data_IF_773833149393
#
_entry.id   IF_773833149393
#
_cell.length_a   1.000
_cell.length_b   1.000
_cell.length_c   1.000
_cell.angle_alpha   90.00
_cell.angle_beta   90.00
_cell.angle_gamma   90.00
#
_symmetry.space_group_name_H-M   'P 1'
#
loop_
_entity.id
_entity.type
_entity.pdbx_description
1 polymer ?
#
# COMPACT_ATOMS: atom_id res chain seq x y z
N UNK A 1 31.92 37.32 -41.51
CA UNK A 1 30.03 36.65 -41.57
C UNK A 1 30.55 35.04 -40.68
N UNK A 2 31.58 34.31 -40.98
CA UNK A 2 32.33 33.23 -40.49
C UNK A 2 32.35 32.93 -39.04
N UNK A 3 32.66 34.32 -38.33
CA UNK A 3 33.14 34.33 -37.14
C UNK A 3 31.52 34.26 -36.11
N UNK A 4 29.99 34.84 -36.63
CA UNK A 4 29.11 34.36 -35.95
C UNK A 4 28.51 33.18 -35.80
N UNK A 5 29.40 32.06 -36.87
CA UNK A 5 28.25 30.38 -36.64
C UNK A 5 29.74 29.66 -35.69
N UNK A 6 30.49 30.20 -35.56
CA UNK A 6 31.39 29.46 -34.37
C UNK A 6 31.39 29.72 -32.82
N UNK A 7 30.02 30.74 -32.54
CA UNK A 7 30.14 31.47 -31.12
C UNK A 7 28.72 30.38 -30.99
N UNK A 8 27.94 30.47 -32.15
CA UNK A 8 26.70 29.48 -31.73
C UNK A 8 26.96 28.65 -31.45
N UNK A 9 27.92 27.39 -31.95
CA UNK A 9 27.92 26.31 -31.50
C UNK A 9 28.70 26.02 -30.04
N UNK A 10 29.33 26.57 -29.79
CA UNK A 10 30.26 26.82 -28.03
C UNK A 10 28.65 27.37 -27.24
N UNK A 11 28.19 28.31 -27.55
CA UNK A 11 26.72 28.24 -26.63
C UNK A 11 25.79 26.94 -26.59
N UNK A 12 25.19 26.27 -27.50
CA UNK A 12 24.34 25.39 -27.63
C UNK A 12 25.14 23.83 -26.75
N UNK A 13 26.48 24.16 -26.45
CA UNK A 13 26.87 23.28 -25.47
C UNK A 13 26.94 23.02 -24.26
N UNK A 14 27.30 24.53 -24.00
CA UNK A 14 27.06 25.22 -22.93
C UNK A 14 25.62 24.84 -21.98
N UNK A 15 24.83 25.58 -22.99
CA UNK A 15 23.44 25.35 -22.81
C UNK A 15 23.08 24.41 -22.37
N UNK A 16 22.74 22.96 -23.03
CA UNK A 16 22.45 21.91 -23.05
C UNK A 16 22.93 21.83 -21.70
N UNK A 17 24.58 21.63 -21.29
CA UNK A 17 24.66 20.77 -20.33
C UNK A 17 24.28 21.85 -18.59
N UNK A 18 24.05 22.65 -18.93
CA UNK A 18 23.10 24.05 -18.07
C UNK A 18 21.90 22.87 -18.10
N UNK A 19 20.75 22.60 -19.00
CA UNK A 19 19.61 22.25 -18.89
C UNK A 19 19.85 21.14 -18.49
N UNK A 20 20.71 19.99 -18.51
CA UNK A 20 21.06 18.57 -18.23
C UNK A 20 21.54 18.77 -16.74
N UNK A 21 21.93 19.75 -16.56
CA UNK A 21 22.16 19.69 -14.90
C UNK A 21 21.20 20.39 -14.17
N UNK A 22 20.50 21.43 -14.98
CA UNK A 22 18.96 21.89 -13.97
C UNK A 22 18.23 20.82 -14.12
N UNK A 23 17.97 19.53 -15.78
CA UNK A 23 17.05 18.48 -15.22
C UNK A 23 17.43 17.67 -14.30
N UNK A 24 18.89 17.54 -13.98
CA UNK A 24 18.92 16.19 -13.21
C UNK A 24 19.05 17.13 -11.65
N UNK A 25 19.03 18.19 -11.33
CA UNK A 25 18.92 18.70 -10.12
C UNK A 25 17.32 19.25 -9.41
N UNK A 26 16.95 19.18 -10.58
CA UNK A 26 14.80 19.37 -10.64
C UNK A 26 14.08 17.96 -11.03
N UNK A 27 14.74 17.11 -11.49
CA UNK A 27 13.94 15.66 -11.78
C UNK A 27 14.52 15.05 -10.58
N UNK A 28 15.03 15.31 -9.60
CA UNK A 28 15.05 14.87 -8.03
C UNK A 28 14.41 15.59 -7.16
N UNK A 29 12.99 16.18 -7.73
CA UNK A 29 12.31 16.63 -7.69
C UNK A 29 11.09 15.28 -6.88
N UNK A 30 11.76 14.60 -5.48
CA UNK A 30 10.81 14.03 -4.87
C UNK A 30 10.11 12.72 -5.37
N UNK A 31 10.52 11.81 -5.23
CA UNK A 31 10.30 10.42 -5.72
C UNK A 31 9.67 10.00 -4.09
N UNK A 32 10.60 10.88 -2.89
CA UNK A 32 10.58 10.36 -2.11
C UNK A 32 9.20 10.92 -1.01
N UNK A 33 8.71 12.00 -1.50
CA UNK A 33 7.75 12.46 -1.48
C UNK A 33 6.17 11.99 -1.16
N UNK A 34 6.35 11.20 -2.29
CA UNK A 34 5.48 9.95 -2.32
C UNK A 34 5.04 9.14 -1.98
N UNK A 35 6.57 8.30 -1.63
CA UNK A 35 6.39 7.51 -0.74
C UNK A 35 6.15 7.81 1.34
N UNK A 36 6.18 9.07 1.68
CA UNK A 36 5.59 9.97 2.54
C UNK A 36 4.28 10.04 2.70
N UNK A 37 3.62 10.04 1.36
CA UNK A 37 1.82 10.33 1.33
C UNK A 37 1.53 8.99 1.44
N UNK A 38 1.95 8.20 1.34
CA UNK A 38 1.22 7.14 1.60
C UNK A 38 1.74 6.02 2.49
N UNK A 39 2.84 6.31 3.55
CA UNK A 39 2.66 6.04 4.68
C UNK A 39 1.84 6.70 5.39
N UNK A 40 0.73 5.76 5.86
CA UNK A 40 -0.07 5.95 6.64
C UNK A 40 0.14 5.33 8.19
N UNK A 41 -0.52 5.85 9.44
CA UNK A 41 -0.41 5.48 10.51
C UNK A 41 -0.31 4.10 10.99
N UNK A 42 1.06 3.70 11.62
CA UNK A 42 1.22 2.75 12.47
C UNK A 42 1.94 2.01 11.39
N UNK A 43 2.69 2.00 10.52
CA UNK A 43 3.55 0.87 9.90
C UNK A 43 2.87 0.44 8.56
N UNK A 44 1.35 0.78 8.32
CA UNK A 44 0.93 0.45 6.99
C UNK A 44 1.20 1.25 5.85
N UNK A 45 1.17 0.74 4.45
CA UNK A 45 2.17 1.51 3.38
C UNK A 45 0.69 1.10 2.04
N UNK A 46 0.73 2.06 1.04
CA UNK A 46 0.61 1.22 -0.34
C UNK A 46 1.66 1.40 -1.13
N UNK A 47 2.05 -0.35 -1.62
CA UNK A 47 2.97 -0.10 -2.45
C UNK A 47 3.12 -1.43 -3.57
N UNK A 48 3.56 -1.52 -4.50
CA UNK A 48 3.65 -2.27 -5.52
C UNK A 48 4.87 -3.44 -5.61
N UNK A 49 4.02 -4.73 -5.72
CA UNK A 49 4.74 -6.32 -5.29
C UNK A 49 5.00 -6.66 -6.88
N UNK A 50 6.39 -6.94 -6.88
CA UNK A 50 6.54 -7.91 -8.07
C UNK A 50 6.47 -9.23 -8.39
N UNK A 51 5.25 -9.92 -9.13
CA UNK A 51 5.28 -11.41 -9.29
C UNK A 51 5.91 -12.05 -9.97
N UNK A 52 7.24 -12.03 -9.74
CA UNK A 52 8.21 -12.68 -10.47
C UNK A 52 8.21 -14.83 -10.25
N UNK A 53 8.74 -15.27 -11.15
CA UNK A 53 9.40 -16.38 -11.25
C UNK A 53 9.57 -16.88 -10.23
N UNK A 54 8.46 -17.88 -9.66
CA UNK A 54 9.21 -18.41 -8.42
C UNK A 54 8.53 -18.28 -7.30
N UNK A 55 7.87 -16.81 -7.00
CA UNK A 55 6.96 -16.24 -6.13
C UNK A 55 5.95 -17.29 -5.65
N UNK A 56 5.35 -16.80 -4.52
CA UNK A 56 5.07 -18.10 -3.88
C UNK A 56 3.34 -17.71 -4.37
N UNK A 57 2.99 -16.14 -4.44
CA UNK A 57 1.10 -15.73 -5.93
C UNK A 57 1.09 -16.28 -6.57
N UNK A 58 2.47 -16.62 -7.36
CA UNK A 58 2.14 -16.63 -8.59
C UNK A 58 1.39 -18.06 -9.31
N UNK A 59 0.36 -18.11 -9.96
CA UNK A 59 -0.68 -19.04 -10.75
C UNK A 59 -1.56 -19.25 -9.72
N UNK A 60 -1.57 -18.60 -8.34
CA UNK A 60 -3.09 -18.74 -7.94
C UNK A 60 -3.93 -17.72 -7.97
N UNK A 61 -5.21 -18.07 -7.28
CA UNK A 61 -6.15 -17.05 -7.43
C UNK A 61 -6.69 -15.85 -6.58
N UNK A 62 -6.55 -14.99 -5.97
CA UNK A 62 -6.51 -14.08 -5.09
C UNK A 62 -7.94 -14.87 -3.84
N UNK A 63 -8.43 -15.48 -4.17
CA UNK A 63 -9.75 -16.34 -3.43
C UNK A 63 -8.26 -17.73 -2.78
N UNK A 64 -8.00 -18.14 -3.45
CA UNK A 64 -7.07 -19.09 -3.24
C UNK A 64 -5.93 -19.06 -2.41
N UNK A 65 -5.11 -17.47 -2.25
CA UNK A 65 -4.18 -16.53 -2.06
C UNK A 65 -4.70 -16.23 -0.13
N UNK A 66 -5.81 -16.01 -0.57
CA UNK A 66 -6.29 -15.41 1.13
C UNK A 66 -5.44 -13.93 1.58
N UNK A 67 -5.03 -13.58 1.20
CA UNK A 67 -4.21 -12.62 1.34
C UNK A 67 -4.85 -11.27 2.47
N UNK A 68 -6.36 -10.96 2.19
CA UNK A 68 -6.77 -10.13 3.18
C UNK A 68 -7.06 -10.93 4.97
N UNK A 69 -6.72 -12.51 4.97
CA UNK A 69 -6.46 -12.98 6.28
C UNK A 69 -5.34 -12.61 7.04
N UNK A 70 -4.22 -12.37 6.40
CA UNK A 70 -2.93 -11.95 6.81
C UNK A 70 -2.90 -10.14 6.95
N UNK A 71 -4.07 -9.74 6.83
CA UNK A 71 -3.67 -8.32 6.36
C UNK A 71 -3.72 -7.03 5.25
N UNK A 72 -3.39 -8.00 4.14
CA UNK A 72 -2.46 -7.51 2.78
C UNK A 72 -3.90 -7.29 1.94
N UNK A 73 -4.55 -6.05 1.71
CA UNK A 73 -5.79 -5.89 0.34
C UNK A 73 -4.59 -5.68 -0.76
N UNK A 74 -5.62 -6.61 -1.74
CA UNK A 74 -5.01 -6.17 -3.57
C UNK A 74 -5.82 -5.32 -4.08
N UNK A 75 -5.24 -3.80 -4.24
CA UNK A 75 -6.24 -2.67 -4.75
C UNK A 75 -6.16 -2.77 -6.48
N UNK A 76 -5.27 -3.12 -6.72
CA UNK A 76 -5.15 -3.21 -8.44
C UNK A 76 -4.13 -4.38 -9.06
N UNK A 77 -4.11 -4.89 -10.08
CA UNK A 77 -2.92 -5.33 -10.68
C UNK A 77 -2.70 -5.01 -12.23
N UNK A 78 -1.48 -4.61 -12.63
CA UNK A 78 -0.94 -4.40 -13.57
C UNK A 78 -0.06 -5.69 -14.43
N UNK A 79 -0.41 -5.79 -15.56
CA UNK A 79 0.17 -6.96 -16.20
C UNK A 79 1.17 -6.94 -16.74
N UNK A 80 2.21 -7.75 -17.27
CA UNK A 80 3.17 -7.25 -17.77
C UNK A 80 2.65 -7.26 -18.91
N UNK A 81 1.81 -7.28 -19.92
CA UNK A 81 1.18 -6.56 -21.14
C UNK A 81 0.93 -4.84 -21.27
N UNK A 82 1.24 -4.26 -19.68
CA UNK A 82 0.90 -3.27 -19.59
C UNK A 82 -0.84 -2.92 -18.86
N UNK A 83 -1.77 -3.86 -19.23
CA UNK A 83 -3.14 -3.95 -19.06
C UNK A 83 -3.58 -3.50 -17.58
N UNK A 84 -4.64 -2.74 -16.84
CA UNK A 84 -4.82 -2.30 -15.19
C UNK A 84 -6.07 -3.09 -15.28
N UNK A 85 -5.86 -4.50 -13.97
CA UNK A 85 -6.82 -4.58 -13.36
C UNK A 85 -7.21 -3.86 -12.45
N UNK A 86 -7.95 -2.80 -12.44
CA UNK A 86 -8.48 -2.12 -10.91
C UNK A 86 -9.43 -3.02 -9.82
N UNK A 87 -9.39 -3.37 -9.01
CA UNK A 87 -10.55 -4.14 -8.01
C UNK A 87 -10.64 -5.21 -8.31
N UNK A 88 -9.57 -6.07 -8.16
CA UNK A 88 -9.69 -7.42 -8.65
C UNK A 88 -10.23 -8.60 -8.01
N UNK A 89 -11.17 -9.74 -8.34
CA UNK A 89 -11.81 -10.45 -7.79
C UNK A 89 -11.40 -11.50 -7.11
N UNK A 90 -12.03 -12.10 -6.29
CA UNK A 90 -10.92 -13.32 -5.82
C UNK A 90 -10.92 -14.52 -6.86
N UNK A 91 -11.63 -14.54 -8.05
CA UNK A 91 -11.43 -15.16 -9.22
C UNK A 91 -10.17 -14.53 -9.82
N UNK A 92 -9.64 -13.70 -10.11
CA UNK A 92 -8.41 -12.57 -10.94
C UNK A 92 -7.16 -14.03 -10.34
N UNK A 93 -6.38 -14.20 -11.40
CA UNK A 93 -5.21 -15.19 -10.97
C UNK A 93 -3.42 -14.20 -11.44
N UNK A 94 -3.21 -14.18 -10.29
CA UNK A 94 -1.52 -13.51 -10.36
C UNK A 94 -0.68 -14.57 -11.03
N UNK A 95 -0.28 -13.71 -12.21
CA UNK A 95 0.69 -14.13 -13.27
C UNK A 95 1.73 -13.56 -13.16
N UNK A 96 2.81 -14.76 -13.75
CA UNK A 96 4.45 -14.33 -13.67
C UNK A 96 4.64 -12.67 -14.82
N UNK A 97 5.33 -11.89 -14.20
CA UNK A 97 5.36 -10.41 -14.51
C UNK A 97 4.62 -9.72 -14.07
N UNK A 98 2.92 -9.73 -13.22
CA UNK A 98 2.37 -9.33 -12.75
C UNK A 98 2.80 -8.56 -11.65
N UNK A 99 2.31 -6.80 -11.89
CA UNK A 99 2.81 -6.42 -10.87
C UNK A 99 1.44 -5.68 -9.79
N UNK A 100 1.51 -6.23 -8.56
CA UNK A 100 0.11 -5.96 -7.80
C UNK A 100 0.53 -4.30 -7.01
N UNK A 101 -0.73 -3.74 -7.08
CA UNK A 101 -0.76 -2.61 -6.32
C UNK A 101 -1.19 -2.51 -4.93
N UNK A 102 -0.71 -2.86 -3.64
CA UNK A 102 -1.32 -3.50 -2.43
C UNK A 102 -1.22 -2.85 -1.30
N UNK A 103 -2.36 -3.15 -0.21
CA UNK A 103 -2.04 -2.12 0.61
C UNK A 103 -1.92 -3.15 1.97
N UNK A 104 -1.07 -2.72 3.02
CA UNK A 104 -0.44 -3.45 4.48
C UNK A 104 -0.02 -2.78 5.37
N UNK A 105 0.63 -3.83 6.54
CA UNK A 105 2.26 -3.48 7.06
C UNK A 105 3.22 -3.59 6.11
N UNK A 106 3.73 -2.49 6.55
CA UNK A 106 5.09 -2.54 5.76
C UNK A 106 6.28 -3.64 5.60
N UNK A 107 6.17 -4.64 7.00
CA UNK A 107 6.88 -5.74 7.54
C UNK A 107 6.63 -6.90 6.55
N UNK A 108 4.94 -6.45 6.88
CA UNK A 108 4.59 -7.84 6.35
C UNK A 108 4.24 -7.66 4.37
N UNK A 109 4.60 -6.98 3.78
CA UNK A 109 4.32 -7.00 2.42
C UNK A 109 6.20 -6.68 1.56
N UNK A 110 6.80 -6.49 2.50
CA UNK A 110 8.20 -6.72 2.32
C UNK A 110 8.52 -8.32 2.14
N UNK A 111 7.78 -8.69 2.88
CA UNK A 111 8.10 -10.75 3.45
C UNK A 111 7.25 -11.21 1.99
N UNK A 112 5.73 -10.88 2.01
CA UNK A 112 5.33 -11.14 0.98
C UNK A 112 5.89 -11.53 -0.33
N UNK A 113 6.53 -10.26 -0.88
CA UNK A 113 7.09 -9.71 -2.19
C UNK A 113 8.16 -10.79 -2.40
N UNK A 114 8.97 -11.38 -0.82
CA UNK A 114 10.10 -12.32 -1.23
C UNK A 114 9.72 -13.85 -0.92
N UNK A 115 8.67 -13.89 -0.55
CA UNK A 115 8.30 -15.27 -0.35
C UNK A 115 8.08 -16.31 -1.65
N UNK A 116 8.87 -17.27 -1.10
CA UNK A 116 8.85 -18.52 -2.47
C UNK A 116 7.42 -19.56 -2.38
N UNK A 117 7.24 -19.89 -3.64
CA UNK A 117 6.79 -21.17 -3.57
C UNK A 117 7.00 -22.20 -3.03
N UNK A 118 6.20 -22.93 -2.39
CA UNK A 118 6.85 -24.36 -1.95
C UNK A 118 6.23 -24.76 -0.81
N UNK A 119 6.53 -25.29 0.00
CA UNK A 119 5.91 -25.22 1.81
C UNK A 119 5.94 -24.37 2.63
N UNK A 120 7.22 -24.44 2.66
CA UNK A 120 8.29 -22.61 3.40
C UNK A 120 7.20 -21.62 3.30
N UNK A 121 6.44 -20.88 1.84
CA UNK A 121 5.39 -20.17 1.62
C UNK A 121 4.61 -20.19 2.33
N UNK A 122 4.12 -21.59 2.07
CA UNK A 122 2.30 -22.03 2.48
C UNK A 122 2.53 -21.72 4.34
N UNK A 123 3.71 -22.58 4.86
CA UNK A 123 3.82 -22.38 6.15
C UNK A 123 4.06 -20.92 6.90
N UNK A 124 4.69 -20.03 6.28
CA UNK A 124 4.91 -18.74 6.38
C UNK A 124 2.86 -17.89 5.98
N UNK A 125 2.80 -18.20 4.93
CA UNK A 125 0.93 -17.95 5.01
C UNK A 125 0.60 -18.46 6.19
N UNK A 126 0.33 -19.33 7.15
CA UNK A 126 -0.56 -19.63 8.29
C UNK A 126 -0.28 -19.10 9.02
N UNK A 127 1.29 -19.08 9.14
CA UNK A 127 1.88 -18.78 10.78
C UNK A 127 1.25 -16.76 10.61
N UNK A 128 0.97 -16.10 9.54
CA UNK A 128 0.86 -14.70 9.25
C UNK A 128 -0.94 -14.69 9.57
N UNK A 129 -1.43 -15.55 9.01
CA UNK A 129 -2.98 -15.76 9.26
C UNK A 129 -3.34 -15.66 10.97
N UNK A 130 -2.37 -16.48 11.35
CA UNK A 130 -2.58 -16.64 12.94
C UNK A 130 -2.40 -15.51 13.81
N UNK A 131 -1.52 -14.73 13.92
CA UNK A 131 -0.83 -13.68 13.68
C UNK A 131 -1.77 -12.31 13.42
N UNK A 132 -2.87 -11.91 12.51
CA UNK A 132 -3.51 -11.42 11.88
C UNK A 132 -4.95 -11.77 12.65
N UNK A 133 -5.26 -13.14 13.11
CA UNK A 133 -6.47 -13.00 13.71
C UNK A 133 -6.56 -12.75 15.12
N UNK A 134 -5.05 -13.60 15.74
CA UNK A 134 -4.53 -12.95 17.30
C UNK A 134 -4.84 -11.25 17.25
N UNK A 135 -4.33 -10.66 16.46
CA UNK A 135 -4.54 -8.85 16.84
C UNK A 135 -5.87 -8.41 16.32
N UNK A 136 -6.89 -8.97 15.48
CA UNK A 136 -8.11 -8.74 15.58
C UNK A 136 -8.97 -9.17 16.41
N UNK A 137 -8.65 -10.44 17.67
CA UNK A 137 -9.06 -10.87 18.42
C UNK A 137 -8.84 -9.57 19.68
N UNK A 138 -7.91 -9.21 19.94
CA UNK A 138 -7.27 -8.20 20.71
C UNK A 138 -7.90 -7.05 20.62
N UNK A 139 -7.99 -6.47 19.57
CA UNK A 139 -8.32 -4.99 19.35
C UNK A 139 -10.10 -5.15 19.68
N UNK A 140 -10.95 -6.35 19.33
CA UNK A 140 -11.93 -6.76 19.81
C UNK A 140 -12.29 -6.16 21.43
N UNK A 141 -11.07 -7.12 22.37
CA UNK A 141 -11.48 -7.01 23.28
C UNK A 141 -11.51 -5.77 23.73
N UNK A 142 -10.67 -5.27 23.18
CA UNK A 142 -10.10 -3.58 23.86
C UNK A 142 -11.52 -2.73 23.11
N UNK A 143 -11.89 -3.21 22.24
CA UNK A 143 -13.38 -2.31 21.74
C UNK A 143 -14.36 -2.66 22.89
N UNK A 144 -14.63 -3.66 23.66
CA UNK A 144 -15.41 -3.66 24.23
C UNK A 144 -15.19 -3.92 25.66
N UNK A 145 -14.27 -3.48 26.18
CA UNK A 145 -13.70 -3.15 27.43
C UNK A 145 -14.35 -1.45 27.10
N UNK A 146 -13.71 -0.78 26.73
CA UNK A 146 -14.18 0.98 26.12
C UNK A 146 -15.65 0.63 26.42
N UNK A 147 -16.38 0.06 24.98
CA UNK A 147 -17.94 0.36 25.15
C UNK A 147 -18.04 0.08 26.49
N UNK A 148 -18.16 -1.14 27.54
CA UNK A 148 -18.82 -1.16 29.15
C UNK A 148 -18.26 0.28 29.90
N UNK A 149 -17.35 0.70 29.63
CA UNK A 149 -16.65 1.80 30.28
C UNK A 149 -17.09 3.34 30.03
N UNK A 150 -18.21 3.70 28.72
CA UNK A 150 -18.94 4.16 28.42
C UNK A 150 -20.72 4.03 28.80
N UNK A 151 -20.64 4.48 30.15
CA UNK A 151 -21.74 4.36 30.15
C UNK A 151 -22.71 5.35 29.97
N UNK A 152 -23.87 5.05 29.50
CA UNK A 152 -24.96 5.81 28.92
C UNK A 152 -25.64 6.96 30.17
N UNK A 153 -24.88 8.57 30.24
CA UNK A 153 -25.54 9.21 31.05
C UNK A 153 -26.69 9.32 31.11
N UNK A 154 -28.03 8.71 31.52
CA UNK A 154 -29.37 8.94 31.20
C UNK A 154 -29.50 10.83 31.82
N UNK A 155 -29.86 11.33 30.48
CA UNK A 155 -30.52 13.21 30.97
C UNK A 155 -31.60 12.99 32.55
N UNK A 156 -31.14 12.86 33.29
CA UNK A 156 -32.32 13.04 34.01
C UNK A 156 -33.61 14.23 33.59
N UNK A 157 -34.49 14.24 33.19
CA UNK A 157 -35.67 14.48 33.14
C UNK A 157 -35.86 15.14 33.87
N UNK A 158 -35.65 16.03 34.71
CA UNK A 158 -36.27 17.38 35.91
C UNK A 158 -37.75 17.91 35.56
N UNK A 159 -38.52 16.49 35.39
CA UNK A 159 -39.52 17.77 34.81
C UNK A 159 -40.11 18.45 36.50
N UNK A 160 -39.96 19.36 36.36
CA UNK A 160 -40.88 20.92 36.98
C UNK A 160 -42.23 20.64 36.48
N UNK A 161 -43.26 20.56 37.92
CA UNK A 161 -44.60 20.36 37.34
C UNK A 161 -44.72 22.13 37.81
N UNK A 162 -46.04 22.45 36.72
CA UNK A 162 -46.35 23.87 37.30
C UNK A 162 -46.92 24.05 38.12
N UNK A 163 -46.67 24.34 39.41
CA UNK A 163 -47.91 24.69 40.06
C UNK A 163 -48.66 25.97 39.77
N UNK A 164 -50.01 25.13 39.71
CA UNK A 164 -51.35 26.13 39.94
C UNK A 164 -51.78 26.49 41.14
N UNK A 165 -51.73 28.36 41.35
CA UNK A 165 -52.51 28.46 42.41
C UNK A 165 -53.01 29.62 41.47
#
# INVERSE_FOLDING_TARGET
>A
VIWAISISKWIDKRLSAIIAWALRKFTHLDVQDYHSLLRLSEGYSVTELSAREGAWMVGKSLSTLRLADEGVQVLGIRRSSGEYVGTPTGTTYIRNGDTLLVYGRADQLVELENRKAGPEGDQEHERRRLQQQAAIEEQQNQDRRRGRNATPTTPTNSMEEPSVG
#
